data_IF_850106260785
#
_entry.id   IF_850106260785
#
_cell.length_a   1.000
_cell.length_b   1.000
_cell.length_c   1.000
_cell.angle_alpha   90.00
_cell.angle_beta   90.00
_cell.angle_gamma   90.00
#
_symmetry.space_group_name_H-M   'P 1'
#
loop_
_entity.id
_entity.type
_entity.pdbx_description
1 polymer ?
#
# COMPACT_ATOMS: atom_id res chain seq x y z
N UNK A 1 -0.91 15.75 16.10
CA UNK A 1 -0.74 15.03 14.79
C UNK A 1 -1.93 14.50 14.54
N UNK A 2 -1.85 14.36 12.87
CA UNK A 2 -2.88 13.84 12.40
C UNK A 2 -2.60 12.99 11.42
N UNK A 3 -3.34 11.69 11.84
CA UNK A 3 -3.56 10.07 11.24
C UNK A 3 -3.92 9.97 9.91
N UNK A 4 -3.57 9.25 9.24
CA UNK A 4 -4.27 9.32 8.02
C UNK A 4 -5.43 8.26 7.47
N UNK A 5 -6.65 9.00 7.29
CA UNK A 5 -7.64 8.56 7.63
C UNK A 5 -8.39 7.97 5.62
N UNK A 6 -7.45 8.42 4.68
CA UNK A 6 -7.76 7.98 3.49
C UNK A 6 -7.54 6.48 3.25
N UNK A 7 -7.99 6.22 1.57
CA UNK A 7 -8.17 4.65 1.01
C UNK A 7 -7.11 3.69 1.41
N UNK A 8 -7.14 3.34 2.30
CA UNK A 8 -5.73 2.27 3.54
C UNK A 8 -5.58 1.19 1.98
N UNK A 9 -6.37 0.70 1.42
CA UNK A 9 -6.47 -0.75 0.12
C UNK A 9 -5.53 0.35 -0.88
N UNK A 10 -5.62 1.10 -1.06
CA UNK A 10 -4.54 2.16 -2.17
C UNK A 10 -3.21 2.38 -2.06
N UNK A 11 -2.82 2.44 -0.64
CA UNK A 11 -1.74 2.17 0.18
C UNK A 11 -1.25 0.60 -0.11
N UNK A 12 -2.05 -0.29 0.45
CA UNK A 12 -1.62 -1.74 0.29
C UNK A 12 -1.42 -1.68 -1.25
N UNK A 13 -2.19 -1.56 -2.19
CA UNK A 13 -1.76 -1.86 -3.20
C UNK A 13 -0.64 -0.92 -3.76
N UNK A 14 -0.04 0.19 -3.24
CA UNK A 14 0.99 0.61 -3.77
C UNK A 14 2.22 0.24 -3.52
N UNK A 15 2.03 -0.63 -2.00
CA UNK A 15 3.61 -1.72 -1.92
C UNK A 15 3.26 -2.98 -2.08
N UNK A 16 2.21 -3.39 -2.76
CA UNK A 16 2.00 -4.57 -3.21
C UNK A 16 1.91 -5.54 -1.83
N UNK A 17 1.92 -5.55 -0.51
CA UNK A 17 2.09 -5.88 0.71
C UNK A 17 0.24 -5.90 1.53
N UNK A 18 0.18 -6.74 1.80
CA UNK A 18 -0.58 -6.28 2.94
C UNK A 18 -0.49 -6.19 4.24
N UNK A 19 -0.95 -4.85 4.76
CA UNK A 19 -0.67 -3.96 5.55
C UNK A 19 -1.59 -4.15 7.03
N UNK A 20 -2.23 -5.08 6.59
CA UNK A 20 -3.29 -5.57 7.48
C UNK A 20 -4.32 -4.87 8.36
N UNK A 21 -4.29 -3.84 7.51
CA UNK A 21 -5.37 -2.68 8.21
C UNK A 21 -6.58 -2.44 7.95
N UNK A 22 -7.23 -3.38 7.54
CA UNK A 22 -9.04 -3.71 6.93
C UNK A 22 -9.68 -4.82 7.81
N UNK A 23 -8.63 -5.87 8.38
CA UNK A 23 -9.18 -7.22 9.49
C UNK A 23 -10.29 -7.93 8.40
N UNK A 24 -11.62 -8.29 8.85
CA UNK A 24 -12.35 -9.08 8.51
C UNK A 24 -12.64 -8.98 7.21
N UNK A 25 -12.44 -7.75 6.66
CA UNK A 25 -12.65 -7.54 4.82
C UNK A 25 -11.92 -8.32 4.06
N UNK A 26 -10.63 -8.52 4.75
CA UNK A 26 -9.48 -9.15 3.67
C UNK A 26 -9.63 -10.51 4.03
N UNK A 27 -10.50 -10.87 5.04
CA UNK A 27 -10.59 -11.93 5.15
C UNK A 27 -11.89 -12.80 4.48
N UNK A 28 -12.70 -11.99 4.21
CA UNK A 28 -14.00 -12.14 3.36
C UNK A 28 -13.63 -12.24 1.62
N UNK A 29 -12.43 -12.21 1.87
CA UNK A 29 -12.15 -12.68 -0.18
C UNK A 29 -12.30 -11.19 -1.60
N UNK A 30 -12.83 -9.96 -0.36
CA UNK A 30 -12.99 -9.08 -0.88
C UNK A 30 -11.63 -7.54 -1.13
N UNK A 31 -10.21 -8.74 -0.98
CA UNK A 31 -9.34 -7.45 -0.98
C UNK A 31 -8.68 -7.24 -2.13
N UNK A 32 -8.66 -5.95 -2.19
CA UNK A 32 -7.99 -5.11 -3.44
C UNK A 32 -6.36 -5.29 -3.68
N UNK A 33 -5.78 -6.21 -2.96
CA UNK A 33 -4.42 -6.71 -3.61
C UNK A 33 -4.89 -7.90 -4.30
N UNK A 34 -5.63 -9.03 -3.74
CA UNK A 34 -5.58 -10.08 -4.74
C UNK A 34 -6.69 -9.60 -5.99
N UNK A 35 -7.66 -9.22 -5.90
CA UNK A 35 -8.27 -8.30 -7.13
C UNK A 35 -7.76 -7.05 -8.40
N UNK A 36 -6.48 -6.43 -7.20
CA UNK A 36 -5.83 -5.83 -8.24
C UNK A 36 -3.99 -5.70 -7.84
N UNK A 37 -3.91 -6.35 -8.42
CA UNK A 37 -2.33 -6.75 -8.09
C UNK A 37 -1.46 -6.01 -8.80
N UNK A 38 -1.38 -4.44 -8.64
CA UNK A 38 -0.87 -3.17 -9.72
C UNK A 38 -1.01 -2.25 -8.80
N UNK A 39 -0.12 -1.18 -9.08
CA UNK A 39 0.23 0.09 -8.20
C UNK A 39 -1.71 1.17 -8.70
N UNK A 40 -1.45 1.78 -7.19
CA UNK A 40 -3.12 2.90 -7.97
C UNK A 40 -2.75 3.97 -8.83
N UNK A 41 -3.68 4.35 -9.47
CA UNK A 41 -3.87 5.11 -10.51
C UNK A 41 -3.87 4.61 -12.16
N UNK A 42 -4.51 5.68 -13.31
CA UNK A 42 -3.97 5.19 -14.39
C UNK A 42 -3.01 4.37 -14.91
N UNK A 43 -1.69 4.85 -14.86
CA UNK A 43 -0.39 3.85 -14.87
C UNK A 43 0.01 2.91 -13.88
N UNK A 44 -0.97 2.73 -13.24
CA UNK A 44 -0.72 1.37 -11.92
C UNK A 44 -0.07 0.47 -12.29
N UNK A 45 -0.32 -0.13 -13.28
CA UNK A 45 -0.30 -1.08 -14.27
C UNK A 45 1.48 -1.51 -14.70
N UNK A 46 1.62 -0.18 -15.33
CA UNK A 46 2.86 0.16 -15.79
C UNK A 46 4.26 -0.04 -14.66
N UNK A 47 5.15 -0.73 -14.89
CA UNK A 47 6.66 -1.25 -14.42
C UNK A 47 7.16 -0.66 -14.94
N UNK A 48 8.33 0.02 -13.77
CA UNK A 48 9.91 0.62 -13.94
C UNK A 48 11.03 0.41 -12.56
N UNK A 49 12.19 0.38 -13.35
CA UNK A 49 13.16 0.40 -12.49
C UNK A 49 12.80 1.50 -11.41
N UNK A 50 13.11 1.00 -10.21
CA UNK A 50 13.17 1.39 -8.97
C UNK A 50 14.51 2.50 -8.74
N UNK A 51 14.98 3.38 -8.06
CA UNK A 51 15.78 3.67 -7.94
C UNK A 51 16.82 3.16 -6.18
N UNK A 52 17.72 3.03 -5.86
CA UNK A 52 17.79 2.64 -4.39
C UNK A 52 17.52 3.89 -3.96
N UNK A 53 17.61 5.26 -3.84
CA UNK A 53 16.86 5.92 -3.00
C UNK A 53 15.42 5.66 -2.64
N UNK A 54 14.65 5.50 -3.73
CA UNK A 54 13.07 4.51 -3.88
C UNK A 54 12.61 3.42 -3.43
N UNK A 55 13.91 2.76 -3.45
CA UNK A 55 13.37 1.20 -2.35
C UNK A 55 13.45 1.49 -1.07
N UNK A 56 14.43 2.92 -0.63
CA UNK A 56 14.76 3.35 1.14
C UNK A 56 13.55 3.85 1.26
N UNK A 57 13.37 4.65 0.10
CA UNK A 57 11.75 5.66 0.31
C UNK A 57 10.62 4.59 0.79
N UNK A 58 10.61 3.90 -0.03
CA UNK A 58 9.15 2.84 0.09
C UNK A 58 9.14 1.55 1.26
N UNK A 59 10.29 1.63 2.04
CA UNK A 59 10.68 0.94 3.18
C UNK A 59 10.06 1.94 4.43
N UNK A 60 11.18 2.83 4.17
CA UNK A 60 10.34 3.61 5.89
C UNK A 60 8.58 3.97 5.16
N UNK A 61 8.35 4.69 4.17
CA UNK A 61 6.55 4.80 3.92
C UNK A 61 5.63 3.55 4.51
N UNK A 62 6.70 2.28 3.98
CA UNK A 62 5.75 1.01 4.57
C UNK A 62 5.64 0.35 6.29
N UNK A 63 6.97 1.25 6.79
CA UNK A 63 6.80 1.11 8.06
C UNK A 63 5.73 2.62 8.67
N UNK A 64 5.96 3.84 8.52
CA UNK A 64 5.21 4.48 8.76
C UNK A 64 3.25 4.27 8.21
N UNK A 65 3.32 3.55 7.10
CA UNK A 65 1.65 3.29 7.44
C UNK A 65 1.34 1.87 8.46
N UNK A 66 2.51 1.07 8.65
CA UNK A 66 2.44 -0.20 9.03
C UNK A 66 1.68 0.22 10.77
N UNK A 67 2.92 1.56 11.62
CA UNK A 67 2.44 1.56 12.61
C UNK A 67 1.42 3.16 13.02
N UNK A 68 1.15 3.22 11.41
CA UNK A 68 -0.07 4.48 11.56
C UNK A 68 0.82 5.63 11.74
N UNK A 69 2.42 5.88 12.27
CA UNK A 69 2.84 6.43 12.99
C UNK A 69 2.91 8.24 12.26
N UNK A 70 3.38 9.64 12.21
CA UNK A 70 3.49 10.60 11.14
C UNK A 70 4.59 10.92 11.28
#
# INVERSE_FOLDING_TARGET
MARYRGPVEKIERRFGISLALKGERRLSGKCSLERRNYGPGQHGQRRGKISDYGLQLREKQKAKFMYGVS
#
